data_IF_336419674608
#
_entry.id   IF_336419674608
#
_cell.length_a   1.000
_cell.length_b   1.000
_cell.length_c   1.000
_cell.angle_alpha   90.00
_cell.angle_beta   90.00
_cell.angle_gamma   90.00
#
_symmetry.space_group_name_H-M   'P 1'
#
loop_
_entity.id
_entity.type
_entity.pdbx_description
1 polymer ?
#
# COMPACT_ATOMS: atom_id res chain seq x y z
N UNK A 1 30.43 -15.91 71.79
CA UNK A 1 30.94 -16.78 70.94
C UNK A 1 30.08 -17.82 70.07
N UNK A 2 29.82 -17.78 68.78
CA UNK A 2 28.57 -18.27 67.40
C UNK A 2 27.86 -17.52 67.68
N UNK A 3 27.74 -16.98 66.85
CA UNK A 3 26.57 -16.82 65.56
C UNK A 3 25.51 -17.68 65.19
N UNK A 4 24.71 -17.89 65.00
CA UNK A 4 23.80 -18.93 64.07
C UNK A 4 22.52 -17.49 63.40
N UNK A 5 23.11 -18.02 61.98
CA UNK A 5 21.85 -17.78 61.07
C UNK A 5 20.79 -16.84 60.81
N UNK A 6 20.40 -15.64 60.20
CA UNK A 6 18.61 -15.59 59.73
C UNK A 6 18.88 -16.27 58.69
N UNK A 7 18.32 -17.49 58.11
CA UNK A 7 17.80 -17.74 57.15
C UNK A 7 17.09 -16.86 56.47
N UNK A 8 17.74 -16.19 55.08
CA UNK A 8 17.03 -15.12 54.36
C UNK A 8 16.52 -16.01 53.54
N UNK A 9 15.33 -16.30 52.90
CA UNK A 9 14.62 -16.69 51.77
C UNK A 9 14.84 -16.32 50.62
N UNK A 10 15.67 -16.51 50.16
CA UNK A 10 15.92 -15.52 48.69
C UNK A 10 14.92 -16.32 47.86
N UNK A 11 13.78 -15.89 47.24
CA UNK A 11 12.62 -16.00 47.01
C UNK A 11 13.43 -15.79 45.51
N UNK A 12 14.35 -16.70 44.54
CA UNK A 12 14.73 -16.47 43.39
C UNK A 12 13.38 -16.30 42.25
N UNK A 13 13.24 -14.94 42.00
CA UNK A 13 12.36 -14.77 40.80
C UNK A 13 12.72 -15.14 39.17
N UNK A 14 13.29 -16.42 39.39
CA UNK A 14 13.58 -17.02 37.72
C UNK A 14 12.66 -15.70 36.77
N UNK A 15 12.87 -14.62 36.55
CA UNK A 15 12.16 -14.32 35.74
C UNK A 15 12.63 -14.93 34.14
N UNK A 16 11.87 -15.38 33.03
CA UNK A 16 11.66 -16.22 32.37
C UNK A 16 11.95 -14.94 31.47
N UNK A 17 12.90 -14.39 30.81
CA UNK A 17 13.09 -13.65 29.67
C UNK A 17 12.78 -13.90 28.68
N UNK A 18 11.22 -14.70 28.30
CA UNK A 18 11.49 -15.25 27.11
C UNK A 18 11.20 -13.99 26.14
N UNK A 19 12.31 -14.06 25.48
CA UNK A 19 13.12 -13.34 24.40
C UNK A 19 11.80 -13.78 23.43
N UNK A 20 11.17 -13.07 23.33
CA UNK A 20 10.18 -13.51 21.80
C UNK A 20 10.79 -12.90 20.53
N UNK A 21 11.48 -13.68 20.46
CA UNK A 21 11.90 -13.69 19.05
C UNK A 21 10.27 -13.92 17.99
N UNK A 22 10.02 -12.81 17.64
CA UNK A 22 9.02 -12.82 17.05
C UNK A 22 9.23 -13.35 15.68
N UNK A 23 8.99 -14.57 15.77
CA UNK A 23 9.25 -15.31 14.34
C UNK A 23 7.94 -14.77 13.44
N UNK A 24 8.11 -13.46 12.71
CA UNK A 24 7.21 -13.36 12.07
C UNK A 24 6.15 -14.49 11.32
N UNK A 25 4.97 -14.60 11.89
CA UNK A 25 4.40 -15.35 11.39
C UNK A 25 4.15 -15.04 9.85
N UNK A 26 4.66 -16.43 8.85
CA UNK A 26 4.57 -16.27 7.68
C UNK A 26 3.60 -17.14 7.24
N UNK A 27 2.79 -16.91 5.81
CA UNK A 27 1.63 -17.81 5.31
C UNK A 27 1.57 -18.30 4.11
N UNK A 28 1.25 -18.81 3.87
CA UNK A 28 1.01 -19.95 2.23
C UNK A 28 0.54 -19.60 1.13
N UNK A 29 -0.21 -18.21 1.59
CA UNK A 29 -0.85 -17.22 0.24
C UNK A 29 -0.92 -15.98 1.05
N UNK A 30 -0.64 -15.10 -0.43
CA UNK A 30 -0.61 -14.02 -0.35
C UNK A 30 -2.01 -12.76 0.23
N UNK A 31 -2.97 -13.89 -0.05
CA UNK A 31 -4.22 -13.66 0.34
C UNK A 31 -4.28 -13.83 2.02
N UNK A 32 -4.00 -14.68 2.68
CA UNK A 32 -3.60 -14.99 4.31
C UNK A 32 -3.02 -13.92 4.61
N UNK A 33 -1.63 -13.94 4.25
CA UNK A 33 -1.00 -12.91 4.94
C UNK A 33 -1.40 -11.30 4.55
N UNK A 34 -2.20 -10.84 3.68
CA UNK A 34 -2.75 -9.44 4.01
C UNK A 34 -4.01 -9.73 4.66
N UNK A 35 -4.63 -10.91 4.69
CA UNK A 35 -5.67 -10.73 6.27
C UNK A 35 -4.82 -11.08 7.46
N UNK A 36 -3.95 -11.62 7.93
CA UNK A 36 -3.55 -11.56 8.75
C UNK A 36 -1.88 -10.20 9.61
N UNK A 37 -1.42 -10.31 8.05
CA UNK A 37 -0.37 -9.11 8.51
C UNK A 37 -1.12 -7.43 8.61
N UNK A 38 -2.51 -7.42 8.30
CA UNK A 38 -2.99 -6.25 8.21
C UNK A 38 -4.84 -6.12 8.78
N UNK A 39 -4.55 -6.99 9.80
CA UNK A 39 -5.83 -7.14 10.57
C UNK A 39 -6.15 -5.59 11.54
N UNK A 40 -7.26 -5.30 11.63
CA UNK A 40 -7.85 -4.30 12.36
C UNK A 40 -7.06 -4.45 13.87
N UNK A 41 -6.46 -3.27 14.63
CA UNK A 41 -5.82 -3.38 15.88
C UNK A 41 -6.94 -2.24 16.70
N UNK A 42 -6.89 -2.28 18.12
CA UNK A 42 -7.91 -1.95 19.07
C UNK A 42 -7.39 -0.08 18.60
N UNK A 43 -6.59 0.45 17.65
CA UNK A 43 -6.46 1.67 17.31
C UNK A 43 -7.11 2.24 15.89
N UNK A 44 -7.90 2.83 15.94
CA UNK A 44 -8.84 3.08 15.32
C UNK A 44 -8.58 4.29 13.83
N UNK A 45 -7.63 4.97 14.34
CA UNK A 45 -6.59 5.75 13.56
C UNK A 45 -5.90 5.55 12.79
N UNK A 46 -4.83 4.84 13.55
CA UNK A 46 -4.23 3.46 12.57
C UNK A 46 -5.18 2.73 11.43
N UNK A 47 -5.78 2.30 11.79
CA UNK A 47 -6.42 0.84 11.12
C UNK A 47 -7.40 1.89 10.03
N UNK A 48 -7.52 2.83 9.98
CA UNK A 48 -7.88 3.83 9.17
C UNK A 48 -7.50 3.77 7.30
N UNK A 49 -5.87 3.59 7.62
CA UNK A 49 -5.16 3.64 6.47
C UNK A 49 -4.78 2.01 6.29
N UNK A 50 -4.53 1.35 7.34
CA UNK A 50 -3.84 0.11 7.11
C UNK A 50 -4.60 -1.12 7.58
N UNK A 51 -5.48 -1.44 7.45
CA UNK A 51 -6.61 -2.41 8.01
C UNK A 51 -6.92 -2.91 6.49
N UNK A 52 -7.22 -4.17 6.57
CA UNK A 52 -7.61 -4.75 5.48
C UNK A 52 -9.06 -4.84 5.12
N UNK A 53 -10.10 -3.74 4.54
CA UNK A 53 -11.40 -3.82 4.18
C UNK A 53 -11.37 -4.94 3.40
N UNK A 54 -11.25 -4.64 2.10
CA UNK A 54 -10.96 -5.42 0.18
C UNK A 54 -9.98 -5.01 0.01
N UNK A 55 -9.56 -6.73 -1.15
CA UNK A 55 -8.37 -6.55 -1.57
C UNK A 55 -8.81 -6.27 -2.88
N UNK A 56 -7.81 -5.60 -3.67
CA UNK A 56 -8.69 -5.05 -4.89
C UNK A 56 -7.92 -5.85 -5.68
N UNK A 57 -6.23 -5.68 -5.66
CA UNK A 57 -5.53 -6.41 -6.32
C UNK A 57 -4.21 -7.25 -6.14
N UNK A 58 -3.66 -8.56 -6.32
CA UNK A 58 -2.18 -8.34 -6.26
C UNK A 58 -1.39 -8.71 -7.29
N UNK A 59 -0.43 -8.07 -7.62
CA UNK A 59 1.00 -8.26 -9.06
C UNK A 59 2.08 -7.79 -8.44
N UNK A 60 2.32 -9.39 -8.43
CA UNK A 60 3.71 -9.86 -7.95
C UNK A 60 4.08 -9.73 -6.23
N UNK A 61 4.94 -9.16 -5.52
CA UNK A 61 4.90 -8.80 -4.46
C UNK A 61 4.28 -7.32 -3.70
N UNK A 62 3.23 -7.13 -4.39
CA UNK A 62 2.42 -5.67 -4.17
C UNK A 62 1.21 -6.12 -4.31
N UNK A 63 0.08 -5.64 -3.01
CA UNK A 63 -1.65 -5.55 -3.42
C UNK A 63 -1.72 -4.27 -2.89
N UNK A 64 -2.55 -3.97 -3.82
CA UNK A 64 -3.75 -2.81 -3.18
C UNK A 64 -5.02 -2.96 -2.64
N UNK A 65 -5.23 -2.35 -1.65
CA UNK A 65 -6.99 -3.29 -1.08
C UNK A 65 -7.20 -1.53 -0.91
N UNK A 66 -8.55 -1.26 0.19
CA UNK A 66 -9.41 -0.65 0.30
C UNK A 66 -9.42 -0.84 1.77
N UNK A 67 -9.38 -0.11 2.67
CA UNK A 67 -9.38 0.20 4.30
C UNK A 67 -11.29 0.19 4.44
N UNK A 68 -11.36 -0.53 5.09
CA UNK A 68 -13.13 -0.11 6.32
C UNK A 68 -13.29 1.30 6.00
N UNK A 69 -12.80 2.44 5.84
CA UNK A 69 -12.89 4.08 5.61
C UNK A 69 -12.94 4.12 4.40
N UNK A 70 -12.61 3.49 3.28
CA UNK A 70 -12.43 3.69 1.98
C UNK A 70 -11.17 4.37 1.41
N UNK A 71 -10.27 4.28 2.17
CA UNK A 71 -9.31 4.80 1.76
C UNK A 71 -8.32 3.52 1.05
N UNK A 72 -7.18 3.73 -0.49
CA UNK A 72 -6.93 2.85 -1.27
C UNK A 72 -5.46 2.88 -0.95
N UNK A 73 -4.72 2.17 -0.58
CA UNK A 73 -3.38 1.52 0.19
C UNK A 73 -2.78 0.37 -0.56
N UNK A 74 -1.33 0.16 -0.16
CA UNK A 74 -0.40 -0.58 -0.83
C UNK A 74 -0.10 -1.30 0.04
N UNK A 75 0.02 -2.38 0.29
CA UNK A 75 1.00 -3.83 0.69
C UNK A 75 1.77 -4.29 0.09
N UNK A 76 3.29 -3.81 0.74
CA UNK A 76 4.08 -4.44 0.37
C UNK A 76 4.86 -6.23 0.67
N UNK A 77 4.96 -6.88 -0.35
CA UNK A 77 5.12 -8.44 0.23
C UNK A 77 5.92 -8.91 0.28
N UNK A 78 6.49 -9.88 0.91
CA UNK A 78 7.83 -10.35 0.83
C UNK A 78 8.15 -11.80 1.35
N UNK A 79 8.67 -12.74 0.64
CA UNK A 79 8.86 -14.10 1.39
C UNK A 79 9.90 -14.65 1.98
N UNK A 80 9.85 -14.71 3.33
CA UNK A 80 10.88 -15.10 4.59
C UNK A 80 10.69 -16.39 4.91
N UNK A 81 11.57 -17.30 4.53
CA UNK A 81 11.34 -18.89 5.04
C UNK A 81 10.42 -19.34 4.39
N UNK A 82 10.80 -19.04 3.10
CA UNK A 82 9.40 -19.87 2.21
C UNK A 82 7.83 -19.40 2.58
N UNK A 83 7.64 -18.36 3.40
CA UNK A 83 6.21 -17.89 3.71
C UNK A 83 6.13 -16.72 3.10
N UNK A 84 5.29 -16.31 2.85
CA UNK A 84 4.42 -15.09 2.68
C UNK A 84 4.34 -13.87 4.13
N UNK A 85 4.94 -12.55 4.06
CA UNK A 85 4.65 -11.79 5.27
C UNK A 85 4.50 -10.26 4.38
N UNK A 86 3.33 -9.66 4.98
CA UNK A 86 3.50 -7.90 4.71
C UNK A 86 4.83 -7.38 5.38
N UNK A 87 5.42 -6.51 4.44
CA UNK A 87 6.98 -5.95 4.73
C UNK A 87 6.47 -4.48 4.99
N UNK A 88 5.74 -4.34 4.81
CA UNK A 88 5.32 -2.78 4.75
C UNK A 88 4.01 -2.59 3.86
N UNK A 89 3.32 -1.42 4.91
CA UNK A 89 2.41 -0.25 3.83
C UNK A 89 2.51 1.50 3.37
N UNK A 90 1.74 1.38 2.32
CA UNK A 90 2.43 2.97 2.11
C UNK A 90 0.84 3.41 1.06
N UNK A 91 0.14 4.65 1.30
CA UNK A 91 -0.93 5.33 0.68
C UNK A 91 -1.49 5.81 2.15
N UNK A 92 -2.81 5.63 1.75
CA UNK A 92 -3.93 6.02 2.71
C UNK A 92 -4.37 7.03 2.27
N UNK A 93 -4.24 7.28 0.94
CA UNK A 93 -5.59 8.78 0.43
C UNK A 93 -6.59 8.48 0.26
N UNK A 94 -7.70 9.46 0.90
CA UNK A 94 -9.10 9.18 1.08
C UNK A 94 -9.70 9.73 -0.17
N UNK A 95 -10.23 8.79 -1.24
CA UNK A 95 -10.84 9.01 -2.51
C UNK A 95 -11.74 9.85 -2.87
N UNK A 96 -12.69 10.17 -1.01
CA UNK A 96 -13.11 11.28 -1.53
C UNK A 96 -12.74 12.74 -0.81
N UNK A 97 -11.73 12.88 -1.18
CA UNK A 97 -10.70 13.90 -0.45
C UNK A 97 -10.22 14.65 -1.27
N UNK A 98 -9.57 13.43 -2.40
CA UNK A 98 -8.81 13.39 -4.00
C UNK A 98 -8.94 15.35 -4.39
N UNK A 99 -8.08 15.68 -4.66
CA UNK A 99 -8.32 16.75 -5.58
C UNK A 99 -7.82 15.78 -7.18
N UNK A 100 -9.03 16.74 -8.00
CA UNK A 100 -8.84 15.84 -9.39
C UNK A 100 -8.68 17.39 -10.33
N UNK A 101 -8.03 17.29 -11.11
CA UNK A 101 -7.48 18.37 -12.45
C UNK A 101 -8.59 18.37 -13.30
N UNK A 102 -8.95 19.47 -13.71
CA UNK A 102 -9.82 19.67 -15.03
C UNK A 102 -9.66 18.40 -15.99
N UNK A 103 -8.52 17.47 -16.26
CA UNK A 103 -8.17 16.70 -17.24
C UNK A 103 -9.13 15.43 -16.68
N UNK A 104 -9.04 15.29 -15.13
CA UNK A 104 -9.65 13.91 -14.47
C UNK A 104 -8.74 13.10 -13.79
N UNK A 105 -7.43 13.58 -13.72
CA UNK A 105 -6.24 12.63 -12.85
C UNK A 105 -6.23 13.75 -11.62
N UNK A 106 -5.64 12.76 -10.56
CA UNK A 106 -5.73 12.47 -9.00
C UNK A 106 -3.71 13.54 -9.16
N UNK A 107 -3.57 14.54 -8.93
CA UNK A 107 -1.96 15.18 -8.31
C UNK A 107 -1.18 14.39 -7.98
N UNK A 108 -1.57 13.60 -6.78
CA UNK A 108 -1.13 12.39 -5.89
C UNK A 108 -0.43 11.00 -7.18
N UNK A 109 0.77 10.96 -6.67
CA UNK A 109 0.77 9.93 -7.35
C UNK A 109 2.08 9.27 -5.85
N UNK A 110 2.32 7.91 -5.68
CA UNK A 110 3.01 7.72 -4.79
C UNK A 110 3.69 6.41 -5.12
N UNK A 111 4.84 6.16 -4.66
CA UNK A 111 5.61 5.08 -5.05
C UNK A 111 6.42 4.11 -3.47
N UNK A 112 6.08 2.77 -3.88
CA UNK A 112 6.29 1.90 -3.33
C UNK A 112 6.97 0.70 -3.32
N UNK A 113 7.42 -0.15 -2.75
CA UNK A 113 8.28 -1.56 -2.70
C UNK A 113 9.55 -1.02 -3.39
N UNK A 114 9.77 0.12 -3.72
CA UNK A 114 11.00 0.51 -4.48
C UNK A 114 10.52 0.56 -6.88
N UNK A 115 9.12 0.78 -6.42
CA UNK A 115 9.69 0.74 -7.85
C UNK A 115 7.79 0.87 -8.63
N UNK A 116 6.96 0.51 -7.86
CA UNK A 116 5.42 0.74 -8.00
C UNK A 116 4.90 2.77 -8.14
N UNK A 117 4.53 2.64 -9.06
CA UNK A 117 4.13 4.03 -8.98
C UNK A 117 2.64 3.68 -9.87
N UNK A 118 1.65 4.49 -8.67
CA UNK A 118 0.46 4.71 -8.73
C UNK A 118 -0.03 5.87 -8.73
N UNK A 119 -1.70 6.40 -8.97
CA UNK A 119 -2.39 7.62 -8.69
C UNK A 119 -4.29 6.98 -9.30
N UNK A 120 -4.83 7.86 -9.59
CA UNK A 120 -5.99 7.59 -9.74
C UNK A 120 -6.63 9.14 -10.95
N UNK A 121 -7.81 8.49 -11.42
CA UNK A 121 -8.28 9.06 -12.74
C UNK A 121 -10.07 8.67 -12.17
N UNK A 122 -10.62 9.76 -12.79
CA UNK A 122 -12.09 9.58 -12.86
C UNK A 122 -12.72 10.43 -14.79
N UNK A 123 -11.26 10.21 -15.33
CA UNK A 123 -11.84 10.10 -17.13
C UNK A 123 -11.69 9.17 -17.58
N UNK A 124 -13.09 8.71 -18.15
CA UNK A 124 -13.75 7.18 -18.70
C UNK A 124 -13.03 7.23 -19.87
N UNK A 125 -12.31 8.79 -20.77
CA UNK A 125 -11.50 9.00 -21.99
C UNK A 125 -10.03 8.49 -22.02
N UNK A 126 -9.95 8.37 -20.91
CA UNK A 126 -8.21 7.83 -20.84
C UNK A 126 -7.94 6.61 -20.75
N UNK A 127 -7.59 5.82 -21.78
CA UNK A 127 -7.44 4.39 -22.30
C UNK A 127 -6.28 4.04 -21.74
N UNK A 128 -5.35 4.37 -21.64
CA UNK A 128 -3.75 4.29 -21.56
C UNK A 128 -3.12 4.68 -21.27
N UNK A 129 -2.17 4.29 -19.97
CA UNK A 129 -1.00 5.49 -19.30
C UNK A 129 0.07 4.65 -19.39
N UNK A 130 0.91 5.51 -19.65
CA UNK A 130 2.71 4.71 -20.18
C UNK A 130 3.92 6.14 -19.45
N UNK A 131 4.56 4.72 -18.68
CA UNK A 131 5.99 6.05 -18.20
C UNK A 131 6.83 5.55 -19.17
N UNK A 132 7.47 6.64 -20.25
CA UNK A 132 8.31 5.91 -21.72
C UNK A 132 7.45 5.04 -22.26
N UNK A 133 8.55 3.78 -22.70
CA UNK A 133 7.81 2.82 -23.36
C UNK A 133 6.82 1.85 -22.40
N UNK A 134 7.38 2.03 -20.70
CA UNK A 134 6.28 1.21 -19.85
C UNK A 134 4.84 1.50 -19.88
N UNK A 135 3.93 0.59 -20.18
CA UNK A 135 2.50 0.44 -20.12
C UNK A 135 2.60 0.59 -18.60
N UNK A 136 1.32 1.31 -17.93
CA UNK A 136 0.62 1.03 -16.90
C UNK A 136 -0.78 0.10 -17.41
N UNK A 137 -1.15 -0.09 -15.84
CA UNK A 137 -2.09 -0.96 -15.84
C UNK A 137 -3.73 0.07 -15.36
N UNK A 138 -4.75 -0.32 -15.47
CA UNK A 138 -5.84 0.75 -14.84
C UNK A 138 -7.15 -0.51 -15.00
N UNK A 139 -7.29 -0.37 -13.28
CA UNK A 139 -8.64 -0.70 -13.11
C UNK A 139 -9.91 -0.44 -12.13
N UNK A 140 -10.86 -0.45 -12.95
CA UNK A 140 -12.31 -0.36 -12.61
C UNK A 140 -12.27 -0.23 -10.95
N UNK A 141 -12.76 0.93 -9.90
CA UNK A 141 -12.75 0.83 -9.06
C UNK A 141 -14.58 0.41 -8.29
N UNK A 142 -15.28 0.86 -9.37
CA UNK A 142 -16.90 0.75 -8.71
C UNK A 142 -17.01 -0.38 -8.15
N UNK A 143 -16.87 -1.66 -8.37
CA UNK A 143 -17.15 -2.74 -7.59
C UNK A 143 -16.31 -3.05 -6.17
N UNK A 144 -15.31 -1.93 -5.88
CA UNK A 144 -14.89 -1.70 -4.76
C UNK A 144 -14.62 -0.91 -3.55
N UNK A 145 -15.18 0.37 -4.14
CA UNK A 145 -15.92 1.41 -3.46
C UNK A 145 -17.38 1.47 -2.88
N UNK A 146 -17.81 1.91 -1.93
CA UNK A 146 -19.23 1.98 -1.98
C UNK A 146 -20.16 2.67 -2.78
N UNK A 147 -21.40 2.51 -3.31
CA UNK A 147 -22.28 2.47 -4.16
C UNK A 147 -22.23 4.24 -4.16
N UNK A 148 -21.53 4.96 -4.25
CA UNK A 148 -21.82 6.13 -3.90
C UNK A 148 -21.68 7.14 -5.11
N UNK A 149 -22.50 8.03 -5.96
CA UNK A 149 -22.43 8.59 -6.96
C UNK A 149 -20.57 9.53 -7.42
N UNK A 150 -20.78 9.77 -6.11
CA UNK A 150 -19.14 10.47 -6.08
C UNK A 150 -17.90 9.52 -6.54
N UNK A 151 -18.31 8.10 -6.19
CA UNK A 151 -17.14 7.18 -6.90
C UNK A 151 -17.18 6.70 -8.26
N UNK A 152 -18.42 6.97 -8.86
CA UNK A 152 -18.79 6.67 -10.31
C UNK A 152 -17.44 6.64 -11.03
N UNK A 153 -17.18 5.90 -11.89
CA UNK A 153 -15.83 6.00 -12.94
C UNK A 153 -14.53 6.31 -11.97
N UNK A 154 -14.37 5.75 -11.11
CA UNK A 154 -13.57 6.01 -10.73
C UNK A 154 -12.47 4.85 -10.86
N UNK A 155 -11.15 5.13 -11.15
CA UNK A 155 -10.30 4.15 -11.67
C UNK A 155 -8.79 4.69 -10.74
N UNK A 156 -8.21 3.25 -10.31
CA UNK A 156 -6.91 3.27 -10.29
C UNK A 156 -5.91 2.70 -10.98
N UNK A 157 -4.53 3.33 -11.43
CA UNK A 157 -3.83 2.97 -12.14
C UNK A 157 -2.60 2.64 -11.55
N UNK A 158 -1.39 2.23 -12.18
CA UNK A 158 -0.13 1.81 -11.48
C UNK A 158 0.76 1.16 -12.50
N UNK A 159 2.02 1.21 -12.59
CA UNK A 159 3.38 1.07 -13.71
C UNK A 159 3.95 0.29 -12.42
N UNK A 160 4.53 -0.57 -13.01
CA UNK A 160 5.66 -1.55 -12.32
C UNK A 160 6.86 -1.17 -13.32
N UNK A 161 7.85 -0.27 -12.89
CA UNK A 161 8.96 0.25 -13.17
C UNK A 161 10.09 -0.68 -13.24
N UNK A 162 11.08 -0.99 -14.09
CA UNK A 162 12.02 -1.82 -14.14
C UNK A 162 13.39 -1.24 -13.16
N UNK A 163 14.37 -1.85 -12.26
CA UNK A 163 15.33 -1.20 -11.30
C UNK A 163 15.98 -0.08 -11.64
N UNK A 164 15.33 1.06 -11.84
CA UNK A 164 16.35 2.52 -12.06
C UNK A 164 15.81 4.03 -11.77
N UNK A 165 15.08 3.81 -10.31
CA UNK A 165 14.76 5.21 -10.08
C UNK A 165 15.84 5.10 -8.86
N UNK A 166 17.00 6.32 -9.24
CA UNK A 166 17.32 7.05 -7.67
C UNK A 166 16.21 7.43 -6.70
N UNK A 167 16.16 6.81 -5.55
CA UNK A 167 15.60 7.04 -4.44
C UNK A 167 15.16 8.78 -4.01
N UNK A 168 15.71 9.74 -4.84
CA UNK A 168 15.75 11.02 -4.43
C UNK A 168 14.58 11.54 -5.10
N UNK A 169 13.91 12.84 -4.43
CA UNK A 169 12.98 13.62 -4.72
C UNK A 169 12.84 14.36 -5.91
N UNK A 170 13.94 14.63 -6.63
CA UNK A 170 14.25 14.74 -8.35
C UNK A 170 13.52 14.02 -8.75
N UNK A 171 13.64 12.60 -9.13
CA UNK A 171 13.11 11.73 -9.73
C UNK A 171 11.23 12.00 -9.89
N UNK A 172 11.43 12.06 -8.65
CA UNK A 172 9.73 11.99 -8.77
C UNK A 172 8.69 13.21 -9.41
N UNK A 173 9.29 14.25 -9.37
CA UNK A 173 8.95 15.53 -10.67
C UNK A 173 9.32 15.32 -11.91
N UNK A 174 9.94 14.83 -12.33
CA UNK A 174 10.40 14.51 -13.39
C UNK A 174 9.51 13.33 -14.02
N UNK A 175 9.10 11.78 -13.45
CA UNK A 175 8.72 11.22 -13.65
C UNK A 175 7.38 11.07 -13.64
N UNK A 176 6.60 12.47 -12.94
CA UNK A 176 5.12 13.22 -12.88
C UNK A 176 4.50 13.64 -14.67
N UNK A 177 6.00 15.03 -15.11
CA UNK A 177 6.54 15.24 -16.77
C UNK A 177 6.55 14.16 -17.42
N UNK A 178 6.89 13.39 -17.22
CA UNK A 178 7.32 12.22 -18.56
C UNK A 178 6.14 10.73 -18.69
N UNK A 179 5.26 11.35 -17.48
CA UNK A 179 3.98 10.53 -18.01
C UNK A 179 3.22 10.19 -19.09
N UNK A 180 3.09 9.61 -19.69
CA UNK A 180 1.49 10.32 -20.73
C UNK A 180 0.25 9.07 -20.62
N UNK A 181 -0.35 10.49 -20.41
CA UNK A 181 -1.94 9.90 -20.55
C UNK A 181 -2.35 9.56 -21.80
N UNK A 182 -3.27 8.49 -22.44
CA UNK A 182 -3.92 8.60 -23.59
C UNK A 182 -5.40 8.29 -24.00
N UNK A 183 -6.45 9.26 -24.40
CA UNK A 183 -7.40 9.00 -24.56
C UNK A 183 -8.00 8.04 -25.77
N UNK A 184 -9.02 7.32 -25.76
CA UNK A 184 -9.19 5.78 -26.32
C UNK A 184 -9.09 6.48 -27.97
N UNK A 185 -8.87 7.62 -28.56
CA UNK A 185 -8.75 7.96 -29.64
C UNK A 185 -6.57 7.97 -29.61
N UNK A 186 -6.09 7.83 -29.33
CA UNK A 186 -4.78 8.38 -28.71
C UNK A 186 -3.97 9.15 -28.32
N UNK A 187 -4.69 10.41 -28.30
CA UNK A 187 -4.56 11.73 -28.28
C UNK A 187 -3.77 11.74 -26.23
N UNK A 188 -2.72 12.38 -26.39
CA UNK A 188 -1.54 12.39 -25.15
C UNK A 188 -2.21 13.76 -24.38
N UNK A 189 -2.76 12.97 -23.36
CA UNK A 189 -3.15 14.25 -22.45
C UNK A 189 -2.58 14.29 -21.16
N UNK A 190 -1.68 15.18 -21.31
CA UNK A 190 -0.54 15.97 -19.94
C UNK A 190 -1.57 16.44 -19.05
N UNK A 191 -0.41 15.58 -17.92
CA UNK A 191 -0.33 16.50 -16.63
C UNK A 191 -0.41 17.74 -16.56
N UNK A 192 -1.07 18.70 -15.78
CA UNK A 192 -0.60 19.53 -15.73
C UNK A 192 0.25 20.08 -14.08
N UNK A 193 1.33 20.60 -14.13
CA UNK A 193 2.03 20.96 -12.75
C UNK A 193 1.09 22.31 -12.22
#
# INVERSE_FOLDING_TARGET
>A
MYKKLRKHLILGFLTLIISSCSISKGYDTQQEALKQGLKPTSNTEIDKYHALGRIIKIDGKIAFFVTPDNYISIADLEIKNGKWTVSGTAGGENVSELEIQDSGISPTLVVSNGKVIFGYLKNSSISKISYESTSGHIINLDKYLPNESKYKGWSLWYIILPNKLDDGPESFNFIKTTLKFKDINGTIIKYKN
#
